data_IF_266935987765
#
_entry.id   IF_266935987765
#
_cell.length_a   1.000
_cell.length_b   1.000
_cell.length_c   1.000
_cell.angle_alpha   90.00
_cell.angle_beta   90.00
_cell.angle_gamma   90.00
#
_symmetry.space_group_name_H-M   'P 1'
#
loop_
_entity.id
_entity.type
_entity.pdbx_description
1 polymer ?
#
# COMPACT_ATOMS: atom_id res chain seq x y z
N UNK A 1 -33.96 58.40 -9.75
CA UNK A 1 -35.18 57.18 -8.73
C UNK A 1 -35.08 56.15 -10.01
N UNK A 2 -34.94 54.89 -9.77
CA UNK A 2 -34.74 53.85 -9.08
C UNK A 2 -33.93 52.40 -8.90
N UNK A 3 -33.37 52.38 -8.21
CA UNK A 3 -32.25 51.49 -8.18
C UNK A 3 -32.66 50.05 -8.12
N UNK A 4 -32.36 49.26 -9.05
CA UNK A 4 -32.95 47.81 -8.15
C UNK A 4 -31.82 47.02 -7.39
N UNK A 5 -32.74 46.06 -7.02
CA UNK A 5 -32.13 45.73 -5.76
C UNK A 5 -30.97 44.52 -5.73
N UNK A 6 -30.86 43.89 -5.00
CA UNK A 6 -29.33 42.92 -5.50
C UNK A 6 -30.26 41.08 -5.02
N UNK A 7 -29.77 40.41 -6.12
CA UNK A 7 -30.27 39.06 -6.01
C UNK A 7 -29.67 38.17 -4.85
N UNK A 8 -29.98 37.71 -4.51
CA UNK A 8 -29.80 36.46 -3.42
C UNK A 8 -28.64 35.89 -3.73
N UNK A 9 -27.44 36.75 -2.80
CA UNK A 9 -26.35 36.35 -2.31
C UNK A 9 -26.40 35.63 -1.09
N UNK A 10 -27.61 36.13 -0.24
CA UNK A 10 -27.72 35.85 1.60
C UNK A 10 -27.88 34.30 1.63
N UNK A 11 -29.44 34.14 1.14
CA UNK A 11 -29.66 32.38 0.85
C UNK A 11 -29.15 31.04 0.97
N UNK A 12 -27.73 31.38 -0.31
CA UNK A 12 -27.02 30.25 -0.24
C UNK A 12 -26.06 30.50 0.72
N UNK A 13 -25.33 31.89 1.50
CA UNK A 13 -24.23 31.77 2.43
C UNK A 13 -25.30 31.33 3.54
N UNK A 14 -26.50 31.42 3.95
CA UNK A 14 -26.79 30.90 5.00
C UNK A 14 -27.22 29.24 5.36
N UNK A 15 -27.21 28.78 4.01
CA UNK A 15 -27.21 27.49 4.15
C UNK A 15 -25.95 26.83 3.99
N UNK A 16 -24.80 27.61 3.45
CA UNK A 16 -23.57 26.50 3.51
C UNK A 16 -23.02 26.48 5.53
N UNK A 17 -23.67 27.97 6.30
CA UNK A 17 -22.82 27.97 7.35
C UNK A 17 -23.60 26.82 8.14
N UNK A 18 -25.30 26.64 7.97
CA UNK A 18 -25.82 25.63 8.82
C UNK A 18 -25.46 24.21 8.35
N UNK A 19 -24.61 24.04 7.01
CA UNK A 19 -24.31 22.62 7.12
C UNK A 19 -22.54 22.48 7.98
N UNK A 20 -21.94 23.86 7.82
CA UNK A 20 -20.74 23.94 8.54
C UNK A 20 -21.14 23.74 10.16
N UNK A 21 -22.25 24.04 10.93
CA UNK A 21 -22.52 24.19 12.03
C UNK A 21 -23.42 22.98 12.94
N UNK A 22 -23.94 22.34 11.38
CA UNK A 22 -24.47 21.11 12.22
C UNK A 22 -23.79 19.85 11.83
N UNK A 23 -22.13 20.01 11.60
CA UNK A 23 -21.26 19.13 12.14
C UNK A 23 -21.07 18.37 13.68
N UNK A 24 -21.63 18.11 13.82
CA UNK A 24 -21.16 17.58 15.26
C UNK A 24 -19.52 17.06 15.22
N UNK A 25 -18.58 17.96 15.92
CA UNK A 25 -17.40 17.51 16.20
C UNK A 25 -17.95 15.95 16.87
N UNK A 26 -17.78 15.12 16.05
CA UNK A 26 -17.75 13.43 16.54
C UNK A 26 -17.21 12.50 16.11
N UNK A 27 -15.65 12.89 16.25
CA UNK A 27 -14.46 12.36 16.75
C UNK A 27 -14.03 12.42 17.71
N UNK A 28 -15.03 12.25 19.26
CA UNK A 28 -14.18 12.21 20.22
C UNK A 28 -13.81 10.08 20.03
N UNK A 29 -12.91 10.03 18.88
CA UNK A 29 -12.21 8.55 18.95
C UNK A 29 -11.49 9.13 20.56
N UNK A 30 -12.16 8.75 20.96
CA UNK A 30 -11.11 7.98 23.03
C UNK A 30 -9.95 8.11 22.88
N UNK A 31 -9.12 8.58 23.08
CA UNK A 31 -7.67 8.74 23.34
C UNK A 31 -7.51 7.17 22.89
N UNK A 32 -6.85 7.15 21.76
CA UNK A 32 -5.82 6.03 21.64
C UNK A 32 -4.68 5.87 22.69
N UNK A 33 -5.10 5.07 23.40
CA UNK A 33 -4.21 5.06 24.76
C UNK A 33 -2.99 4.37 24.34
N UNK A 34 -2.51 5.60 24.57
CA UNK A 34 -0.59 5.44 24.50
C UNK A 34 -0.52 4.05 25.16
N UNK A 35 -0.63 2.86 24.50
CA UNK A 35 -0.06 1.71 24.64
C UNK A 35 1.28 1.68 24.48
N UNK A 36 2.07 2.60 24.98
CA UNK A 36 3.67 2.63 25.58
C UNK A 36 3.81 1.57 25.48
N UNK A 37 3.83 0.55 24.39
CA UNK A 37 4.66 -0.89 24.99
C UNK A 37 5.67 -0.75 25.04
N UNK A 38 5.99 -1.50 26.50
CA UNK A 38 7.77 -2.01 26.86
C UNK A 38 7.87 -2.74 25.84
N UNK A 39 8.04 -2.20 24.61
CA UNK A 39 8.92 -2.58 23.24
C UNK A 39 10.39 -3.24 23.86
N UNK A 40 10.48 -4.35 24.32
CA UNK A 40 11.85 -5.22 24.36
C UNK A 40 12.22 -4.31 22.46
N UNK A 41 13.49 -4.12 22.65
CA UNK A 41 14.29 -3.85 21.23
C UNK A 41 13.65 -5.26 20.64
N UNK A 42 13.05 -4.51 19.00
CA UNK A 42 12.42 -5.38 18.23
C UNK A 42 13.85 -6.80 18.11
N UNK A 43 15.00 -6.72 17.57
CA UNK A 43 15.81 -8.06 17.79
C UNK A 43 15.78 -8.60 18.69
N UNK A 44 15.49 -8.18 20.05
CA UNK A 44 15.17 -9.02 21.09
C UNK A 44 13.73 -10.41 21.31
N UNK A 45 13.45 -10.06 19.81
CA UNK A 45 11.91 -10.88 19.59
C UNK A 45 12.61 -12.07 19.39
N UNK A 46 12.27 -13.32 19.71
CA UNK A 46 12.52 -14.20 18.88
C UNK A 46 12.12 -14.94 17.91
N UNK A 47 10.87 -14.72 17.41
CA UNK A 47 10.56 -14.17 16.40
C UNK A 47 10.63 -13.37 14.73
N UNK A 48 11.14 -12.01 15.74
CA UNK A 48 11.80 -11.47 14.34
C UNK A 48 13.24 -11.72 14.28
N UNK A 49 14.02 -12.46 15.56
CA UNK A 49 15.00 -12.71 15.08
C UNK A 49 14.94 -14.38 13.66
N UNK A 50 14.45 -15.40 14.23
CA UNK A 50 14.32 -16.24 13.20
C UNK A 50 13.78 -15.81 12.21
N UNK A 51 12.99 -14.63 12.01
CA UNK A 51 12.46 -14.19 10.19
C UNK A 51 13.98 -13.59 9.82
N UNK A 52 15.00 -12.68 10.24
CA UNK A 52 16.29 -12.35 10.27
C UNK A 52 16.85 -13.48 9.95
N UNK A 53 17.02 -14.45 10.45
CA UNK A 53 18.26 -15.49 10.28
C UNK A 53 17.71 -16.23 8.83
N UNK A 54 16.30 -16.53 9.07
CA UNK A 54 15.59 -16.85 7.42
C UNK A 54 16.19 -16.00 5.91
N UNK A 55 15.87 -14.64 6.51
CA UNK A 55 16.15 -14.36 5.55
C UNK A 55 17.69 -14.03 4.38
N UNK A 56 18.74 -14.09 5.67
CA UNK A 56 20.04 -14.06 5.63
C UNK A 56 20.23 -15.23 4.37
N UNK A 57 20.01 -16.17 4.43
CA UNK A 57 20.60 -17.40 3.33
C UNK A 57 19.73 -17.31 2.39
N UNK A 58 18.38 -16.79 2.22
CA UNK A 58 17.19 -16.48 1.31
C UNK A 58 17.44 -15.41 0.15
N UNK A 59 18.12 -14.35 0.69
CA UNK A 59 18.21 -12.60 0.01
C UNK A 59 18.35 -13.42 -1.62
N UNK A 60 18.99 -14.32 -2.21
CA UNK A 60 19.28 -15.01 -3.69
C UNK A 60 17.77 -14.65 -4.52
N UNK A 61 16.87 -16.06 -3.53
CA UNK A 61 15.37 -16.20 -4.30
C UNK A 61 14.99 -14.79 -3.95
N UNK A 62 14.46 -14.06 -3.16
CA UNK A 62 14.24 -12.89 -2.87
C UNK A 62 15.10 -11.87 -3.64
N UNK A 63 15.73 -11.70 -4.11
CA UNK A 63 15.94 -10.70 -5.66
C UNK A 63 15.97 -11.30 -7.02
N UNK A 64 15.82 -12.76 -6.99
CA UNK A 64 15.50 -13.25 -7.71
C UNK A 64 13.84 -13.04 -8.51
N UNK A 65 12.84 -13.56 -7.29
CA UNK A 65 11.58 -12.86 -7.04
C UNK A 65 10.84 -11.47 -7.91
N UNK A 66 11.92 -10.51 -6.84
CA UNK A 66 12.25 -9.13 -7.18
C UNK A 66 12.26 -8.85 -8.79
N UNK A 67 13.12 -9.36 -9.18
CA UNK A 67 13.44 -9.72 -10.45
C UNK A 67 12.57 -9.82 -11.82
N UNK A 68 12.15 -10.73 -11.20
CA UNK A 68 10.66 -11.38 -12.01
C UNK A 68 9.53 -10.81 -11.78
N UNK A 69 9.30 -10.54 -11.05
CA UNK A 69 8.20 -9.43 -10.83
C UNK A 69 8.89 -8.10 -11.40
N UNK A 70 9.51 -7.32 -11.10
CA UNK A 70 10.05 -5.71 -11.63
C UNK A 70 10.02 -6.52 -14.08
N UNK A 71 10.48 -7.89 -13.79
CA UNK A 71 10.60 -7.88 -15.46
C UNK A 71 9.01 -7.86 -16.14
N UNK A 72 7.75 -8.00 -15.66
CA UNK A 72 6.38 -7.99 -15.75
C UNK A 72 5.88 -6.36 -16.31
N UNK A 73 6.13 -6.14 -17.24
CA UNK A 73 5.80 -3.89 -17.49
C UNK A 73 4.02 -4.31 -16.86
N UNK A 74 3.68 -3.06 -15.83
CA UNK A 74 2.89 -2.42 -15.21
C UNK A 74 3.14 -1.05 -15.50
N UNK A 75 2.47 -0.39 -16.99
CA UNK A 75 2.30 0.97 -16.62
C UNK A 75 1.25 1.17 -16.24
N UNK A 76 1.19 2.56 -15.35
CA UNK A 76 -0.38 3.02 -14.56
C UNK A 76 -1.35 2.70 -15.21
N UNK A 77 -2.13 1.90 -14.65
CA UNK A 77 -3.89 1.25 -15.14
C UNK A 77 -3.64 0.43 -15.94
N UNK A 78 -2.28 -0.56 -15.76
CA UNK A 78 -1.97 -1.87 -16.87
C UNK A 78 -1.22 -3.13 -15.61
N UNK A 79 -2.03 -2.97 -14.33
CA UNK A 79 -0.87 -3.90 -13.79
C UNK A 79 -1.70 -5.09 -14.01
N UNK A 80 -2.46 -5.68 -14.57
CA UNK A 80 -3.33 -6.80 -14.64
C UNK A 80 -2.20 -8.15 -14.93
N UNK A 81 -1.34 -7.96 -15.56
CA UNK A 81 -0.68 -8.86 -15.69
C UNK A 81 0.65 -9.21 -14.37
N UNK A 82 1.20 -8.28 -13.81
CA UNK A 82 1.89 -8.10 -12.76
C UNK A 82 1.01 -8.80 -11.29
N UNK A 83 -0.32 -8.04 -11.35
CA UNK A 83 -1.14 -8.76 -10.29
C UNK A 83 -1.06 -10.30 -10.22
N UNK A 84 -1.56 -10.57 -11.21
CA UNK A 84 -1.56 -12.04 -11.96
C UNK A 84 -0.33 -13.19 -11.55
N UNK A 85 0.72 -12.67 -11.33
CA UNK A 85 1.92 -13.21 -10.96
C UNK A 85 1.83 -13.13 -9.58
N UNK A 86 1.86 -12.05 -8.53
CA UNK A 86 1.78 -11.46 -7.32
C UNK A 86 0.68 -12.66 -6.46
N UNK A 87 -0.48 -12.65 -7.22
CA UNK A 87 -1.76 -13.60 -6.53
C UNK A 87 -0.88 -14.57 -6.06
N UNK A 88 -0.54 -16.03 -7.04
CA UNK A 88 0.07 -17.17 -6.14
C UNK A 88 1.11 -16.77 -5.43
N UNK A 89 1.52 -16.10 -5.07
CA UNK A 89 2.70 -15.84 -4.32
C UNK A 89 2.39 -15.31 -3.01
N UNK A 90 1.40 -14.68 -3.17
CA UNK A 90 0.48 -14.64 -1.66
C UNK A 90 -0.07 -15.65 -1.06
N UNK A 91 -0.16 -16.40 -2.32
CA UNK A 91 -1.07 -17.94 -1.42
C UNK A 91 -0.44 -19.05 -1.33
N UNK A 92 0.60 -19.26 -1.84
CA UNK A 92 1.81 -19.76 -1.07
C UNK A 92 2.63 -19.44 -0.10
N UNK A 93 2.55 -18.37 -0.22
CA UNK A 93 2.83 -17.86 1.60
C UNK A 93 2.03 -18.07 2.94
N UNK A 94 0.29 -18.78 2.50
CA UNK A 94 -0.50 -19.60 2.97
C UNK A 94 -1.58 -18.32 3.22
N UNK A 95 -1.64 -17.52 2.47
CA UNK A 95 -2.57 -16.13 2.57
C UNK A 95 -3.80 -16.29 2.30
N UNK A 96 -5.14 -15.65 2.49
CA UNK A 96 -6.42 -16.06 1.90
C UNK A 96 -6.22 -14.55 0.86
N UNK A 97 -6.31 -15.06 -0.72
CA UNK A 97 -5.74 -14.02 -1.63
C UNK A 97 -6.98 -14.12 -2.81
N UNK A 98 -7.30 -12.47 -2.54
CA UNK A 98 -8.12 -11.89 -3.90
C UNK A 98 -7.51 -10.77 -4.40
N UNK A 99 -8.21 -10.56 -5.84
CA UNK A 99 -7.60 -9.28 -6.43
C UNK A 99 -9.29 -8.46 -6.61
N UNK A 100 -9.34 -7.42 -6.45
CA UNK A 100 -10.40 -6.72 -5.98
C UNK A 100 -10.97 -6.12 -7.58
N UNK A 101 -11.67 -5.49 -7.60
CA UNK A 101 -12.27 -4.42 -8.52
C UNK A 101 -11.58 -3.86 -9.47
N UNK A 102 -10.73 -2.69 -8.26
CA UNK A 102 -9.64 -2.10 -8.91
C UNK A 102 -8.35 -2.80 -9.52
N UNK A 103 -7.95 -4.14 -8.87
CA UNK A 103 -7.27 -5.22 -9.71
C UNK A 103 -6.47 -4.56 -8.29
N UNK A 104 -6.26 -4.55 -7.35
CA UNK A 104 -5.53 -4.99 -6.22
C UNK A 104 -5.41 -6.34 -5.32
N UNK A 105 -4.47 -7.07 -5.03
CA UNK A 105 -3.93 -8.11 -4.97
C UNK A 105 -3.71 -8.14 -2.81
N UNK A 106 -5.58 -8.35 -2.88
CA UNK A 106 -4.99 -8.55 -1.45
C UNK A 106 -4.99 -9.51 -0.38
N UNK A 107 -3.56 -9.77 0.09
CA UNK A 107 -2.88 -11.31 1.11
C UNK A 107 -3.64 -10.94 2.54
N UNK A 108 -4.73 -11.62 2.64
CA UNK A 108 -4.96 -11.79 4.34
C UNK A 108 -4.31 -13.03 5.04
N UNK A 109 -3.63 -12.67 6.47
CA UNK A 109 -3.04 -14.00 7.49
C UNK A 109 -4.42 -13.36 8.69
N UNK A 110 -5.48 -13.71 8.98
CA UNK A 110 -5.89 -14.03 10.22
C UNK A 110 -4.94 -13.85 11.60
N UNK A 111 -5.58 -13.15 12.29
CA UNK A 111 -4.38 -12.54 13.19
C UNK A 111 -5.23 -13.26 14.30
N UNK A 112 -4.49 -12.73 15.65
CA UNK A 112 -5.39 -13.62 17.12
C UNK A 112 -6.78 -12.79 17.60
N UNK A 113 -6.87 -11.48 17.20
CA UNK A 113 -8.22 -11.27 17.17
C UNK A 113 -8.51 -9.82 16.11
N UNK A 114 -9.73 -9.43 16.02
CA UNK A 114 -10.05 -8.53 14.97
C UNK A 114 -10.54 -6.85 15.64
N UNK A 115 -9.05 -6.54 16.22
CA UNK A 115 -9.19 -5.19 17.05
C UNK A 115 -7.64 -4.25 16.45
N UNK A 116 -6.58 -5.48 16.64
CA UNK A 116 -5.39 -5.31 16.23
C UNK A 116 -5.23 -5.46 14.40
N UNK A 117 -4.83 -4.46 13.08
CA UNK A 117 -4.87 -4.52 11.92
C UNK A 117 -3.57 -4.13 12.03
N UNK A 118 -2.88 -5.04 10.93
CA UNK A 118 -1.60 -4.40 10.37
C UNK A 118 -1.44 -4.29 8.75
N UNK A 119 -1.51 -3.24 8.32
CA UNK A 119 -1.51 -2.98 6.72
C UNK A 119 0.10 -3.13 5.82
N UNK A 120 0.36 -3.68 5.29
CA UNK A 120 1.51 -3.78 4.39
C UNK A 120 1.19 -3.38 2.78
N UNK A 121 1.64 -2.36 2.48
CA UNK A 121 1.18 -2.03 0.79
C UNK A 121 1.84 -2.30 0.21
N UNK A 122 2.25 -2.16 -1.07
CA UNK A 122 2.90 -2.18 -2.10
C UNK A 122 2.22 -1.68 -3.52
N UNK A 123 2.76 -0.34 -3.99
CA UNK A 123 1.87 -0.27 -5.70
C UNK A 123 2.50 -1.35 -6.36
N UNK A 124 1.36 -1.83 -7.37
CA UNK A 124 2.19 -2.41 -8.17
C UNK A 124 2.64 -1.79 -9.32
N UNK A 125 1.86 -0.66 -9.93
CA UNK A 125 2.48 0.37 -10.88
C UNK A 125 3.71 0.77 -11.50
N UNK A 126 3.78 0.95 -12.25
CA UNK A 126 5.46 2.28 -12.73
C UNK A 126 4.63 3.04 -13.57
N UNK A 127 5.88 4.37 -13.44
CA UNK A 127 5.34 5.59 -14.30
C UNK A 127 5.95 5.58 -15.60
N UNK A 128 7.14 4.42 -15.65
CA UNK A 128 7.27 3.76 -17.34
C UNK A 128 6.05 3.67 -18.33
N UNK A 129 6.01 3.81 -19.41
CA UNK A 129 5.02 3.63 -20.29
C UNK A 129 5.60 1.95 -20.86
N UNK A 130 4.15 1.57 -21.75
CA UNK A 130 4.15 0.54 -22.36
C UNK A 130 5.58 0.56 -23.50
N UNK A 131 6.34 -0.70 -23.71
CA UNK A 131 7.16 -1.22 -24.77
C UNK A 131 8.90 -0.51 -24.01
N UNK A 132 8.64 0.32 -22.60
CA UNK A 132 9.96 0.70 -21.70
C UNK A 132 11.11 -1.03 -21.85
N UNK A 133 11.77 -1.13 -21.50
CA UNK A 133 13.06 -2.11 -21.39
C UNK A 133 12.73 -2.43 -20.11
N UNK A 134 12.23 -2.92 -19.91
CA UNK A 134 12.43 -3.58 -18.19
C UNK A 134 12.98 -4.62 -17.52
N UNK A 135 13.84 -5.21 -18.36
CA UNK A 135 14.76 -6.12 -18.61
C UNK A 135 15.81 -5.88 -17.39
N UNK A 136 15.81 -6.88 -16.24
CA UNK A 136 16.77 -6.63 -14.75
C UNK A 136 18.22 -6.94 -15.12
N UNK A 137 19.16 -5.90 -14.92
CA UNK A 137 20.49 -5.72 -15.26
C UNK A 137 20.96 -6.29 -13.56
N UNK A 138 22.10 -7.08 -13.42
CA UNK A 138 22.76 -6.98 -12.48
C UNK A 138 24.35 -6.92 -12.80
N UNK A 139 25.01 -5.98 -12.02
CA UNK A 139 26.26 -5.83 -11.86
C UNK A 139 26.81 -5.77 -10.30
N UNK A 140 27.48 -7.08 -10.10
CA UNK A 140 27.79 -7.60 -8.68
C UNK A 140 26.49 -7.77 -7.58
N UNK A 141 26.55 -6.87 -6.74
CA UNK A 141 25.47 -7.06 -5.69
C UNK A 141 24.27 -5.89 -6.25
N UNK A 142 24.22 -5.13 -7.24
CA UNK A 142 23.28 -4.11 -7.56
C UNK A 142 22.59 -4.64 -9.04
N UNK A 143 21.36 -4.24 -8.18
CA UNK A 143 20.09 -4.67 -9.41
C UNK A 143 19.71 -3.03 -10.40
N UNK A 144 19.80 -3.03 -11.28
CA UNK A 144 19.10 -1.74 -12.32
C UNK A 144 18.18 -2.70 -13.36
N UNK A 145 16.79 -1.89 -13.14
CA UNK A 145 15.93 -1.65 -13.86
C UNK A 145 14.67 -0.75 -14.07
N UNK A 146 13.91 0.36 -14.91
CA UNK A 146 12.83 0.73 -14.79
C UNK A 146 11.91 0.23 -13.59
N UNK A 147 11.78 0.73 -12.39
CA UNK A 147 10.75 0.19 -11.68
C UNK A 147 11.16 -1.06 -10.68
N UNK A 148 12.60 -1.18 -10.60
CA UNK A 148 13.28 -2.18 -9.65
C UNK A 148 12.99 -1.72 -8.48
N UNK A 149 13.19 -0.47 -7.96
CA UNK A 149 13.18 0.19 -6.39
C UNK A 149 11.80 0.69 -6.59
N UNK A 150 11.13 1.77 -7.29
CA UNK A 150 10.17 2.33 -7.32
C UNK A 150 9.08 1.34 -7.67
N UNK A 151 8.11 0.23 -7.81
CA UNK A 151 7.86 -0.49 -5.98
C UNK A 151 8.21 -1.42 -6.27
N UNK A 152 9.24 -2.18 -7.22
CA UNK A 152 9.18 -3.76 -7.89
C UNK A 152 10.09 -4.01 -6.25
N UNK A 153 10.92 -3.43 -5.74
CA UNK A 153 11.44 -3.62 -4.41
C UNK A 153 10.87 -4.29 -2.62
N UNK A 154 9.44 -3.68 -3.03
CA UNK A 154 8.39 -3.18 -2.20
C UNK A 154 7.41 -4.45 -2.34
N UNK A 155 7.18 -4.92 -3.46
CA UNK A 155 6.43 -6.33 -3.63
C UNK A 155 7.10 -7.66 -3.73
#
# INVERSE_FOLDING_TARGET
MSLNPPRNLSVKGALVCVILLAMPVRSLAAPHSSRRSQTSPLPANPQVRAALDWLAPNINWVNDLQARLTGIPAPAFQEAARAAAVKPLLAEAGLSVEIDKAGNVIGELQGANEKEIIIVAAHLDTVFPAGTDVKVHRDGTRMSAPGISDNGAGL
#
